data_IF_889635137621
#
_entry.id   IF_889635137621
#
_cell.length_a   1.000
_cell.length_b   1.000
_cell.length_c   1.000
_cell.angle_alpha   90.00
_cell.angle_beta   90.00
_cell.angle_gamma   90.00
#
_symmetry.space_group_name_H-M   'P 1'
#
loop_
_entity.id
_entity.type
_entity.pdbx_description
1 polymer ?
#
# COMPACT_ATOMS: atom_id res chain seq x y z
N UNK A 1 -29.80 -1.77 -5.74
CA UNK A 1 -28.44 -1.08 -5.08
C UNK A 1 -27.75 -0.17 -6.07
N UNK A 2 -26.58 0.50 -5.63
CA UNK A 2 -26.33 1.41 -6.25
C UNK A 2 -25.20 0.71 -6.95
N UNK A 3 -24.57 0.99 -8.10
CA UNK A 3 -23.49 0.04 -9.63
C UNK A 3 -22.61 0.22 -8.87
N UNK A 4 -22.17 1.51 -8.24
CA UNK A 4 -20.82 1.83 -7.56
C UNK A 4 -20.71 0.17 -6.40
N UNK A 5 -21.74 0.88 -5.34
CA UNK A 5 -21.88 -0.20 -4.37
C UNK A 5 -21.31 -2.15 -4.70
N UNK A 6 -21.93 -2.51 -5.79
CA UNK A 6 -22.35 -3.75 -7.04
C UNK A 6 -20.84 -4.08 -7.11
N UNK A 7 -20.29 -2.83 -7.89
CA UNK A 7 -19.06 -3.31 -8.46
C UNK A 7 -17.73 -3.48 -7.39
N UNK A 8 -17.59 -2.38 -6.01
CA UNK A 8 -16.77 -2.82 -5.36
C UNK A 8 -17.41 -3.98 -4.60
N UNK A 9 -18.20 -4.22 -4.64
CA UNK A 9 -18.67 -5.74 -3.54
C UNK A 9 -17.98 -6.98 -4.35
N UNK A 10 -18.52 -6.72 -5.87
CA UNK A 10 -17.61 -8.14 -6.34
C UNK A 10 -16.50 -7.33 -7.01
N UNK A 11 -15.75 -6.83 -6.73
CA UNK A 11 -14.07 -6.52 -6.97
C UNK A 11 -13.55 -6.89 -5.20
N UNK A 12 -14.07 -6.57 -4.17
CA UNK A 12 -13.94 -7.12 -2.97
C UNK A 12 -13.97 -8.74 -2.90
N UNK A 13 -14.99 -9.41 -3.40
CA UNK A 13 -15.19 -10.79 -3.17
C UNK A 13 -14.27 -11.71 -4.28
N UNK A 14 -13.58 -10.68 -5.59
CA UNK A 14 -12.83 -11.69 -5.89
C UNK A 14 -11.43 -11.58 -5.71
N UNK A 15 -10.80 -10.81 -5.24
CA UNK A 15 -9.50 -10.16 -4.66
C UNK A 15 -9.99 -11.22 -3.19
N UNK A 16 -10.85 -11.28 -2.20
CA UNK A 16 -10.66 -12.48 -0.98
C UNK A 16 -11.00 -13.72 -1.67
N UNK A 17 -11.79 -13.78 -2.57
CA UNK A 17 -11.38 -15.38 -2.92
C UNK A 17 -9.92 -15.79 -3.82
N UNK A 18 -9.33 -15.11 -4.67
CA UNK A 18 -7.76 -15.05 -5.26
C UNK A 18 -6.79 -14.95 -3.64
N UNK A 19 -7.13 -14.20 -2.77
CA UNK A 19 -6.26 -14.43 -1.88
C UNK A 19 -6.33 -15.51 -0.77
N UNK A 20 -7.36 -15.94 -0.57
CA UNK A 20 -7.61 -17.12 0.22
C UNK A 20 -6.86 -18.55 -0.23
N UNK A 21 -7.19 -18.57 -1.76
CA UNK A 21 -6.93 -19.56 -2.91
C UNK A 21 -5.39 -19.41 -2.24
N UNK A 22 -4.23 -18.71 -2.89
CA UNK A 22 -3.01 -18.54 -2.71
C UNK A 22 -2.22 -18.35 -1.32
N UNK A 23 -3.46 -18.61 -0.18
CA UNK A 23 -2.68 -18.68 1.32
C UNK A 23 -2.69 -19.73 1.55
N UNK A 24 -3.77 -21.10 1.48
CA UNK A 24 -4.43 -22.14 1.30
C UNK A 24 -3.16 -22.95 0.80
N UNK A 25 -2.64 -22.72 -0.43
CA UNK A 25 -2.12 -23.43 -1.51
C UNK A 25 -0.27 -23.30 -0.95
N UNK A 26 -0.33 -21.72 -0.16
CA UNK A 26 1.37 -21.53 -0.13
C UNK A 26 2.25 -21.09 -1.30
N UNK A 27 1.21 -20.58 -2.06
CA UNK A 27 1.98 -20.63 -3.46
C UNK A 27 2.19 -18.87 -3.74
N UNK A 28 3.13 -18.31 -3.83
CA UNK A 28 3.90 -16.97 -3.76
C UNK A 28 3.16 -16.62 -5.08
N UNK A 29 2.85 -15.02 -4.85
CA UNK A 29 2.09 -14.14 -5.96
C UNK A 29 3.82 -14.07 -7.17
N UNK A 30 3.45 -15.05 -8.46
CA UNK A 30 4.48 -15.25 -9.17
C UNK A 30 5.34 -13.74 -9.92
N UNK A 31 4.79 -12.51 -9.52
CA UNK A 31 5.12 -10.89 -9.51
C UNK A 31 6.28 -10.29 -8.73
N UNK A 32 6.77 -11.25 -6.93
CA UNK A 32 7.05 -10.96 -5.98
C UNK A 32 8.19 -12.02 -6.68
N UNK A 33 9.24 -11.96 -6.62
CA UNK A 33 10.57 -12.91 -6.81
C UNK A 33 11.04 -12.71 -5.07
N UNK A 34 10.59 -14.02 -4.53
CA UNK A 34 11.37 -13.99 -3.05
C UNK A 34 12.91 -13.75 -3.43
N UNK A 35 13.31 -13.17 -2.53
CA UNK A 35 14.47 -12.65 -2.20
C UNK A 35 14.89 -14.30 -1.78
N UNK A 36 15.98 -15.37 -2.59
CA UNK A 36 16.00 -16.72 -1.77
C UNK A 36 16.92 -16.01 -0.65
N UNK A 37 16.55 -16.48 0.81
CA UNK A 37 17.34 -16.36 2.00
C UNK A 37 18.77 -16.97 1.77
N UNK A 38 19.60 -16.07 2.00
CA UNK A 38 21.27 -16.43 1.38
C UNK A 38 21.49 -17.26 2.52
N UNK A 39 21.51 -19.19 1.41
CA UNK A 39 21.54 -20.00 1.88
C UNK A 39 23.18 -20.08 2.92
N UNK A 40 22.86 -19.98 4.12
CA UNK A 40 24.28 -20.16 5.01
C UNK A 40 25.44 -21.02 4.84
N UNK A 41 26.41 -20.44 4.16
CA UNK A 41 27.60 -21.33 3.48
C UNK A 41 28.61 -21.40 4.84
N UNK A 42 28.58 -21.97 5.60
CA UNK A 42 29.72 -22.59 6.79
C UNK A 42 31.22 -22.87 5.83
N UNK A 43 32.36 -21.65 6.65
CA UNK A 43 33.52 -21.76 5.77
C UNK A 43 34.55 -22.50 6.70
N UNK A 44 34.10 -22.77 7.89
CA UNK A 44 34.76 -24.15 8.71
C UNK A 44 33.88 -24.44 9.73
N UNK A 45 34.70 -25.90 10.16
CA UNK A 45 33.64 -27.06 10.59
C UNK A 45 34.45 -27.59 11.56
N UNK A 46 34.53 -27.66 13.26
CA UNK A 46 35.52 -28.53 13.84
C UNK A 46 35.67 -27.85 15.52
N UNK A 47 36.11 -28.94 16.26
CA UNK A 47 36.58 -28.59 17.84
C UNK A 47 37.55 -27.66 17.74
N UNK A 48 38.75 -27.45 16.36
CA UNK A 48 39.76 -26.74 16.29
C UNK A 48 40.06 -26.26 14.94
N UNK A 49 40.09 -25.30 14.63
CA UNK A 49 40.56 -24.32 12.97
C UNK A 49 41.24 -23.43 13.39
N UNK A 50 41.74 -23.00 11.43
CA UNK A 50 42.60 -21.65 11.28
C UNK A 50 41.57 -21.20 10.16
N UNK A 51 41.32 -19.54 10.80
CA UNK A 51 40.25 -19.12 10.10
C UNK A 51 41.94 -17.89 9.50
N UNK A 52 41.05 -17.02 8.35
CA UNK A 52 42.04 -16.00 8.09
C UNK A 52 40.96 -14.68 7.71
N UNK A 53 41.10 -13.73 8.33
CA UNK A 53 40.77 -12.28 8.56
C UNK A 53 41.03 -11.40 7.69
N UNK A 54 40.36 -11.40 6.51
CA UNK A 54 40.28 -10.44 5.72
C UNK A 54 39.19 -9.33 5.53
N UNK A 55 39.78 -7.96 5.40
CA UNK A 55 38.63 -7.03 5.29
C UNK A 55 38.47 -6.73 4.02
N UNK A 56 37.15 -6.99 3.24
CA UNK A 56 36.97 -6.96 2.33
C UNK A 56 36.23 -5.67 1.83
N UNK A 57 36.80 -4.69 1.01
CA UNK A 57 36.29 -3.30 0.36
C UNK A 57 34.65 -3.63 -0.08
N UNK A 58 34.26 -4.49 -0.86
CA UNK A 58 32.91 -4.56 -1.23
C UNK A 58 31.81 -5.02 0.18
N UNK A 59 31.98 -5.70 1.09
CA UNK A 59 31.29 -6.49 1.81
C UNK A 59 32.37 -6.46 3.03
N UNK A 60 31.81 -5.30 4.14
CA UNK A 60 32.92 -5.24 5.62
C UNK A 60 32.34 -6.90 6.33
N UNK A 61 33.20 -7.70 6.15
CA UNK A 61 33.17 -8.81 6.78
C UNK A 61 33.47 -8.39 8.45
N UNK A 62 32.61 -8.37 9.84
CA UNK A 62 32.67 -8.01 10.60
C UNK A 62 33.48 -9.10 11.35
N UNK A 63 33.12 -10.35 10.86
CA UNK A 63 33.57 -11.35 12.28
C UNK A 63 32.69 -12.41 11.57
N UNK A 64 32.89 -13.64 12.45
CA UNK A 64 32.37 -14.91 12.16
C UNK A 64 31.02 -15.18 12.76
N UNK A 65 29.98 -15.71 12.72
CA UNK A 65 29.10 -16.25 13.32
C UNK A 65 29.47 -17.42 13.91
N UNK A 66 29.01 -17.86 15.50
CA UNK A 66 29.55 -19.30 15.51
C UNK A 66 28.08 -20.21 15.85
N UNK A 67 27.88 -21.37 15.22
CA UNK A 67 26.89 -22.08 15.79
C UNK A 67 27.49 -23.85 16.19
N UNK A 68 26.96 -24.15 17.25
CA UNK A 68 27.02 -25.48 17.56
C UNK A 68 25.87 -26.33 17.07
N UNK A 69 26.27 -27.80 17.65
CA UNK A 69 24.66 -28.84 17.84
C UNK A 69 23.89 -28.03 18.85
N UNK A 70 22.86 -28.63 18.61
CA UNK A 70 21.71 -27.95 20.10
C UNK A 70 20.56 -27.93 19.91
N UNK A 71 20.52 -27.36 21.02
CA UNK A 71 18.36 -26.86 20.64
C UNK A 71 17.86 -25.44 21.55
N UNK A 72 17.88 -25.14 21.51
CA UNK A 72 17.25 -23.65 22.10
C UNK A 72 16.29 -24.09 23.64
N UNK A 73 17.31 -24.56 24.92
CA UNK A 73 16.45 -25.07 25.82
C UNK A 73 17.29 -24.39 27.23
N UNK A 74 16.40 -24.13 28.15
CA UNK A 74 16.74 -23.08 29.19
C UNK A 74 16.07 -24.41 30.51
N UNK A 75 16.79 -25.37 30.86
CA UNK A 75 16.20 -26.30 31.48
C UNK A 75 15.87 -25.74 33.34
N UNK A 76 17.12 -24.83 33.57
CA UNK A 76 17.13 -24.30 34.74
C UNK A 76 16.67 -22.85 35.03
N UNK A 77 15.83 -22.51 33.89
CA UNK A 77 14.89 -21.44 34.34
C UNK A 77 15.86 -20.04 34.29
N UNK A 78 16.96 -19.63 33.74
CA UNK A 78 18.22 -18.68 34.40
C UNK A 78 18.43 -18.31 33.32
N UNK A 79 17.31 -17.79 31.98
CA UNK A 79 17.10 -16.89 31.37
C UNK A 79 18.57 -17.08 30.05
N UNK A 80 18.96 -17.84 29.67
CA UNK A 80 20.26 -18.26 29.12
C UNK A 80 19.54 -19.70 28.66
N UNK A 81 20.35 -20.02 27.32
CA UNK A 81 20.31 -21.02 26.86
C UNK A 81 21.36 -22.27 27.50
N UNK A 82 21.02 -23.29 27.58
CA UNK A 82 21.66 -24.56 28.61
C UNK A 82 22.84 -24.50 27.30
N UNK A 83 22.25 -25.07 26.13
CA UNK A 83 23.69 -25.35 25.43
C UNK A 83 23.98 -24.40 24.96
N UNK A 84 23.90 -23.25 25.01
CA UNK A 84 25.43 -22.07 25.01
C UNK A 84 25.93 -21.65 25.95
N UNK A 85 25.46 -21.59 27.28
CA UNK A 85 26.40 -21.77 28.45
C UNK A 85 27.53 -23.01 28.34
N UNK A 86 27.02 -23.53 27.96
CA UNK A 86 28.23 -24.90 28.15
C UNK A 86 28.98 -24.75 27.05
N UNK A 87 29.00 -23.82 26.15
CA UNK A 87 30.26 -23.51 24.98
C UNK A 87 31.40 -23.02 25.52
N UNK A 88 32.28 -23.41 25.45
CA UNK A 88 33.58 -22.12 25.66
C UNK A 88 34.24 -22.22 24.33
N UNK A 89 34.59 -21.15 23.96
CA UNK A 89 35.83 -21.22 22.74
C UNK A 89 36.52 -20.00 22.93
N UNK A 90 37.95 -20.41 22.48
CA UNK A 90 39.14 -19.85 22.71
C UNK A 90 39.79 -19.42 21.23
N UNK A 91 40.42 -18.19 21.08
CA UNK A 91 40.69 -17.75 19.61
C UNK A 91 41.90 -17.06 19.71
N UNK A 92 43.10 -17.08 19.26
CA UNK A 92 44.56 -16.65 19.31
C UNK A 92 44.93 -16.47 17.93
N UNK A 93 45.81 -15.00 17.87
CA UNK A 93 46.57 -14.43 16.61
C UNK A 93 47.64 -15.71 16.44
N UNK A 94 47.72 -16.22 15.36
CA UNK A 94 48.95 -17.75 15.21
C UNK A 94 50.11 -16.40 14.83
N UNK A 95 50.13 -15.30 14.67
CA UNK A 95 51.44 -14.71 14.32
C UNK A 95 52.18 -14.64 15.82
N UNK A 96 51.02 -14.47 16.75
CA UNK A 96 51.55 -14.28 18.53
C UNK A 96 51.60 -15.71 19.63
N UNK A 97 52.34 -16.38 19.08
CA UNK A 97 52.89 -17.35 19.72
C UNK A 97 52.82 -17.84 21.34
N UNK A 98 52.95 -16.37 21.78
CA UNK A 98 53.55 -16.11 23.15
C UNK A 98 52.39 -15.16 23.99
N UNK A 99 51.52 -15.01 23.48
CA UNK A 99 50.10 -14.64 23.98
C UNK A 99 49.87 -15.23 25.73
N UNK A 100 50.56 -15.44 26.29
CA UNK A 100 50.00 -15.79 27.78
C UNK A 100 49.42 -14.19 28.38
N UNK A 101 48.27 -14.21 28.26
CA UNK A 101 46.98 -13.30 29.08
C UNK A 101 45.73 -13.79 28.36
N UNK A 102 44.83 -13.62 29.15
CA UNK A 102 43.46 -13.61 29.06
C UNK A 102 42.74 -12.35 28.45
N UNK A 103 43.92 -11.31 27.45
CA UNK A 103 43.98 -10.01 27.15
C UNK A 103 43.56 -9.95 26.13
N UNK A 104 42.99 -10.99 24.80
CA UNK A 104 42.62 -11.01 23.54
C UNK A 104 41.65 -11.90 23.34
N UNK A 105 40.17 -12.25 24.47
CA UNK A 105 39.42 -13.00 23.48
C UNK A 105 38.63 -12.59 22.40
N UNK A 106 38.45 -12.93 21.64
CA UNK A 106 38.12 -12.35 20.63
C UNK A 106 36.70 -12.70 20.39
N UNK A 107 35.92 -13.75 21.00
CA UNK A 107 34.77 -14.66 21.05
C UNK A 107 33.87 -14.12 22.00
N UNK A 108 32.67 -13.27 21.86
CA UNK A 108 31.80 -12.91 22.62
C UNK A 108 30.34 -13.69 22.58
N UNK A 109 30.58 -14.36 23.71
CA UNK A 109 29.00 -15.28 23.85
C UNK A 109 27.72 -14.73 23.48
N UNK A 110 26.69 -15.18 23.19
CA UNK A 110 25.18 -14.42 23.42
C UNK A 110 23.99 -16.08 23.49
N UNK A 111 24.21 -15.76 24.74
CA UNK A 111 23.43 -16.65 25.13
C UNK A 111 22.06 -16.27 25.70
N UNK A 112 21.83 -15.22 25.42
CA UNK A 112 20.27 -14.77 25.81
C UNK A 112 19.30 -15.20 25.43
N UNK A 113 17.94 -14.92 26.03
CA UNK A 113 16.78 -15.15 25.35
C UNK A 113 16.30 -14.33 24.50
N UNK A 114 16.18 -14.76 23.28
CA UNK A 114 15.66 -14.19 21.72
C UNK A 114 16.92 -13.66 21.37
N UNK A 115 18.01 -14.18 21.07
CA UNK A 115 18.92 -14.53 20.58
C UNK A 115 19.09 -15.53 19.07
N UNK A 116 18.12 -16.39 19.47
CA UNK A 116 17.62 -17.14 18.45
C UNK A 116 17.78 -17.54 17.07
N UNK A 117 18.54 -18.01 16.53
CA UNK A 117 18.99 -18.21 14.62
C UNK A 117 18.38 -19.52 15.00
N UNK A 118 16.56 -19.27 13.77
CA UNK A 118 16.37 -20.79 13.62
C UNK A 118 16.40 -21.09 12.07
N UNK A 119 17.76 -20.40 11.47
CA UNK A 119 17.90 -20.51 9.94
C UNK A 119 18.48 -22.04 9.58
N UNK A 120 19.08 -22.41 10.61
CA UNK A 120 19.93 -23.85 10.55
C UNK A 120 18.96 -24.94 11.84
N UNK A 121 18.69 -25.92 10.68
CA UNK A 121 18.81 -27.02 11.74
C UNK A 121 19.34 -27.55 12.36
N UNK A 122 18.76 -28.09 13.98
CA UNK A 122 19.77 -28.95 14.79
C UNK A 122 20.82 -28.33 14.99
N UNK A 123 21.06 -26.49 14.69
CA UNK A 123 21.92 -25.82 15.44
C UNK A 123 21.55 -24.37 15.87
N UNK A 124 22.79 -24.74 17.75
CA UNK A 124 22.21 -23.18 18.19
C UNK A 124 23.19 -21.89 17.47
N UNK A 125 22.80 -20.97 17.92
CA UNK A 125 23.45 -19.79 17.82
C UNK A 125 24.33 -19.44 18.64
N UNK A 126 25.51 -19.17 19.17
CA UNK A 126 26.09 -19.29 20.43
C UNK A 126 26.75 -18.22 20.46
N UNK A 127 27.69 -17.65 19.52
CA UNK A 127 28.06 -15.89 19.65
C UNK A 127 28.90 -15.45 18.47
N UNK A 128 29.60 -14.73 18.86
CA UNK A 128 30.04 -14.22 17.41
C UNK A 128 31.60 -13.62 17.83
N UNK A 129 32.61 -13.90 16.91
CA UNK A 129 34.06 -14.15 16.80
C UNK A 129 34.51 -13.10 15.82
N UNK A 130 35.25 -11.53 16.93
CA UNK A 130 36.10 -10.78 16.26
C UNK A 130 34.53 -9.25 15.69
N UNK A 131 33.84 -9.75 16.23
CA UNK A 131 32.34 -8.44 16.58
C UNK A 131 31.49 -8.66 17.71
N UNK A 132 31.40 -7.59 18.26
CA UNK A 132 30.67 -7.53 19.34
C UNK A 132 29.27 -6.69 18.98
N UNK A 133 28.23 -7.62 18.69
CA UNK A 133 26.55 -7.02 18.50
C UNK A 133 26.46 -5.91 19.55
N UNK A 134 27.30 -6.23 20.37
CA UNK A 134 26.29 -5.53 22.12
C UNK A 134 26.76 -3.85 22.07
N UNK A 135 28.56 -4.10 21.78
CA UNK A 135 29.08 -3.07 22.29
C UNK A 135 30.20 -3.07 20.79
N UNK A 136 29.71 -2.18 20.26
CA UNK A 136 30.72 -1.50 18.93
C UNK A 136 32.02 -0.86 19.41
N UNK A 137 32.30 -0.72 20.73
CA UNK A 137 33.15 -0.20 20.88
C UNK A 137 34.40 -1.29 21.22
N UNK A 138 34.11 -2.26 21.38
CA UNK A 138 34.75 -3.43 22.03
C UNK A 138 35.84 -4.12 20.53
N UNK A 139 37.12 -4.45 21.39
CA UNK A 139 37.90 -4.41 20.43
C UNK A 139 38.19 -5.49 19.34
N UNK A 140 38.17 -5.20 17.83
CA UNK A 140 38.10 -6.58 16.54
C UNK A 140 39.10 -6.92 16.82
N UNK A 141 39.35 -7.69 15.66
CA UNK A 141 40.30 -8.66 14.68
C UNK A 141 40.99 -7.77 14.22
N UNK A 142 42.24 -7.58 14.06
CA UNK A 142 43.34 -7.05 13.28
C UNK A 142 43.43 -8.42 11.89
N UNK A 143 43.54 -7.95 10.57
CA UNK A 143 43.98 -8.94 9.68
C UNK A 143 44.71 -9.98 9.75
N UNK A 144 44.21 -11.25 9.72
CA UNK A 144 45.65 -11.78 9.58
C UNK A 144 44.99 -13.23 10.13
N UNK A 145 45.79 -14.14 10.49
CA UNK A 145 45.73 -15.56 10.41
C UNK A 145 45.85 -15.69 12.32
N UNK A 146 43.79 -16.39 12.50
CA UNK A 146 43.70 -17.00 13.84
C UNK A 146 43.91 -18.24 13.74
N UNK A 147 43.72 -19.26 15.10
CA UNK A 147 43.44 -20.35 15.38
C UNK A 147 42.90 -20.63 16.54
N UNK A 148 41.85 -21.32 16.61
CA UNK A 148 40.38 -21.36 17.23
C UNK A 148 40.41 -23.00 18.07
N UNK A 149 39.92 -22.93 19.30
CA UNK A 149 39.87 -24.04 20.43
C UNK A 149 38.12 -24.28 20.71
N UNK A 150 37.19 -24.97 20.64
CA UNK A 150 35.95 -25.25 20.89
C UNK A 150 35.58 -26.33 21.98
N UNK A 151 35.22 -26.08 22.80
CA UNK A 151 34.66 -27.40 23.89
C UNK A 151 34.04 -28.22 22.98
N UNK A 152 33.09 -27.77 22.29
CA UNK A 152 31.76 -28.70 21.46
C UNK A 152 32.33 -27.96 19.93
N UNK A 153 31.59 -29.06 19.16
CA UNK A 153 31.85 -29.19 17.68
C UNK A 153 31.22 -27.89 17.29
N UNK A 154 31.90 -26.89 16.52
CA UNK A 154 31.84 -25.62 16.24
C UNK A 154 31.43 -25.81 14.46
N UNK A 155 30.91 -24.83 14.03
CA UNK A 155 30.44 -24.21 12.63
C UNK A 155 30.68 -22.69 12.78
N UNK A 156 31.29 -22.45 11.68
CA UNK A 156 31.48 -21.21 11.72
C UNK A 156 31.52 -20.39 10.15
N UNK A 157 30.87 -19.20 9.92
CA UNK A 157 30.12 -18.13 8.52
C UNK A 157 30.46 -17.19 8.88
N UNK A 158 30.82 -16.19 8.12
CA UNK A 158 30.73 -14.52 7.65
C UNK A 158 29.79 -13.80 7.77
N UNK A 159 29.74 -13.35 9.35
CA UNK A 159 28.83 -12.07 9.87
C UNK A 159 29.03 -11.13 9.14
N UNK A 160 28.34 -10.28 8.00
CA UNK A 160 28.12 -8.78 7.53
C UNK A 160 27.70 -7.76 8.43
N UNK A 161 28.20 -7.08 8.92
CA UNK A 161 27.62 -6.20 9.55
C UNK A 161 26.34 -5.42 8.71
N UNK A 162 25.28 -6.47 8.87
CA UNK A 162 24.32 -5.90 8.28
C UNK A 162 23.76 -4.34 8.82
N UNK A 163 24.38 -3.28 8.57
CA UNK A 163 24.01 -1.96 8.90
C UNK A 163 22.75 -1.81 9.43
N UNK A 164 22.43 -1.73 10.86
CA UNK A 164 20.87 -0.94 11.30
C UNK A 164 19.90 -1.22 10.23
N UNK A 165 19.77 -2.32 9.79
CA UNK A 165 18.02 -2.23 9.14
C UNK A 165 17.48 -1.21 9.18
N UNK A 166 17.31 0.18 8.48
CA UNK A 166 16.12 1.19 8.74
C UNK A 166 14.69 0.88 8.83
N UNK A 167 14.15 0.84 10.23
CA UNK A 167 12.66 1.13 10.18
C UNK A 167 12.38 1.14 8.56
N UNK A 168 12.58 1.75 7.90
CA UNK A 168 11.59 1.78 6.71
C UNK A 168 12.02 0.75 5.81
N UNK A 169 13.32 0.24 5.67
CA UNK A 169 13.67 -1.15 5.44
C UNK A 169 12.20 -2.55 5.70
N UNK A 170 12.84 -2.59 7.11
CA UNK A 170 11.41 -3.74 7.97
C UNK A 170 10.33 -3.38 7.09
N UNK A 171 9.72 -1.83 7.14
CA UNK A 171 8.34 -1.94 6.72
C UNK A 171 8.28 -2.62 5.31
N UNK A 172 9.10 -2.22 4.29
CA UNK A 172 9.01 -2.35 3.06
C UNK A 172 8.85 -3.55 2.79
N UNK A 173 9.87 -4.84 3.32
CA UNK A 173 9.94 -5.90 3.35
C UNK A 173 8.75 -6.69 4.46
N UNK A 174 8.66 -5.89 5.27
CA UNK A 174 7.05 -7.14 5.71
C UNK A 174 5.82 -6.46 5.26
N UNK A 175 5.71 -5.53 4.25
CA UNK A 175 4.91 -5.62 2.96
C UNK A 175 5.24 -6.33 1.91
N UNK A 176 6.44 -6.84 1.79
CA UNK A 176 6.81 -7.32 -0.20
C UNK A 176 6.76 -8.81 0.45
N UNK A 177 7.13 -8.84 1.75
CA UNK A 177 6.51 -10.33 2.40
C UNK A 177 4.97 -10.51 2.46
N UNK A 178 4.51 -9.38 3.15
CA UNK A 178 2.70 -9.78 3.11
C UNK A 178 2.20 -9.47 1.83
N UNK A 179 2.71 -8.85 0.14
CA UNK A 179 2.15 -8.89 -0.74
C UNK A 179 2.50 -10.49 -1.66
N UNK A 180 3.56 -11.22 -0.87
CA UNK A 180 3.86 -12.13 -1.82
C UNK A 180 3.27 -13.50 -1.07
N UNK A 181 2.90 -13.29 -0.01
CA UNK A 181 2.00 -14.32 0.45
C UNK A 181 0.71 -14.09 0.35
N UNK A 182 -0.06 -13.24 -0.32
CA UNK A 182 -1.18 -12.99 0.11
C UNK A 182 -1.65 -12.23 1.29
N UNK A 183 -1.26 -12.29 2.22
CA UNK A 183 -1.76 -11.63 3.84
C UNK A 183 -2.14 -10.21 3.56
N UNK A 184 -1.76 -9.34 2.77
CA UNK A 184 -2.08 -8.04 2.70
C UNK A 184 -3.30 -7.82 1.89
N UNK A 185 -3.07 -8.64 0.78
CA UNK A 185 -4.92 -8.41 -0.70
C UNK A 185 -5.60 -9.04 0.49
N UNK A 186 -5.85 -9.86 1.25
CA UNK A 186 -6.36 -10.19 1.98
C UNK A 186 -7.24 -9.24 2.95
N UNK A 187 -6.65 -8.76 4.35
CA UNK A 187 -6.55 -7.91 4.65
C UNK A 187 -7.11 -6.52 4.15
N UNK A 188 -6.79 -6.27 2.60
CA UNK A 188 -7.02 -4.96 1.78
C UNK A 188 -8.79 -5.64 1.17
N UNK A 189 -8.84 -6.08 1.00
CA UNK A 189 -10.37 -7.28 0.45
C UNK A 189 -11.52 -6.92 1.37
N UNK A 190 -11.31 -7.48 2.87
CA UNK A 190 -11.94 -7.19 4.20
C UNK A 190 -12.24 -5.88 3.89
N UNK A 191 -11.39 -4.70 3.86
CA UNK A 191 -11.42 -3.14 4.33
C UNK A 191 -12.20 -2.60 2.82
N UNK A 192 -11.94 -3.05 2.00
CA UNK A 192 -13.06 -2.59 0.29
C UNK A 192 -14.61 -3.16 0.72
N UNK A 193 -14.43 -4.31 1.24
CA UNK A 193 -15.90 -5.03 1.64
C UNK A 193 -16.56 -4.63 2.75
N UNK A 194 -16.02 -3.74 3.57
CA UNK A 194 -16.85 -2.73 4.75
C UNK A 194 -16.77 -1.52 4.06
N UNK A 195 -15.93 -0.87 3.34
CA UNK A 195 -16.28 0.07 2.03
C UNK A 195 -17.20 -0.15 1.29
N UNK A 196 -17.68 -1.09 0.56
CA UNK A 196 -18.83 -1.49 -0.12
C UNK A 196 -20.16 -1.50 0.08
N UNK A 197 -19.87 -2.49 1.39
CA UNK A 197 -21.25 -2.62 2.26
C UNK A 197 -21.69 -0.93 2.91
N UNK A 198 -20.98 -0.21 3.41
CA UNK A 198 -21.30 0.97 3.83
C UNK A 198 -21.40 2.05 2.83
N UNK A 199 -20.90 2.05 1.36
CA UNK A 199 -21.46 2.58 0.30
C UNK A 199 -23.07 2.16 0.13
N UNK A 200 -23.52 0.39 0.22
CA UNK A 200 -24.78 0.40 0.08
C UNK A 200 -25.88 0.87 0.69
N UNK A 201 -25.54 1.35 2.30
CA UNK A 201 -26.06 2.38 3.16
C UNK A 201 -26.70 3.57 3.14
N UNK A 202 -25.51 4.42 2.17
CA UNK A 202 -25.30 5.65 2.23
C UNK A 202 -25.78 6.16 0.84
N UNK A 203 -25.50 5.55 -0.37
CA UNK A 203 -25.80 5.69 -1.48
C UNK A 203 -27.51 5.15 -1.27
N UNK A 204 -28.61 6.39 -2.09
CA UNK A 204 -29.62 5.74 -2.46
C UNK A 204 -29.87 5.05 -3.95
N UNK A 205 -30.61 4.08 -3.97
CA UNK A 205 -30.68 3.11 -5.16
C UNK A 205 -31.48 4.10 -6.18
N UNK A 206 -30.32 4.14 -6.92
CA UNK A 206 -30.91 5.17 -8.32
C UNK A 206 -32.19 3.94 -8.77
N UNK A 207 -33.39 4.79 -8.80
CA UNK A 207 -33.92 4.59 -9.95
C UNK A 207 -33.98 4.06 -10.70
N UNK A 208 -34.20 2.83 -10.82
CA UNK A 208 -33.97 2.41 -12.56
C UNK A 208 -35.29 3.21 -12.83
N UNK A 209 -34.52 4.62 -13.69
CA UNK A 209 -35.27 4.97 -14.99
C UNK A 209 -36.29 3.76 -15.68
N UNK A 210 -36.83 3.38 -15.35
CA UNK A 210 -37.73 2.17 -16.15
C UNK A 210 -39.04 2.66 -17.15
N UNK A 211 -37.85 3.15 -18.35
CA UNK A 211 -38.37 3.82 -19.51
C UNK A 211 -39.62 3.13 -20.07
N UNK A 212 -40.94 2.33 -19.15
CA UNK A 212 -41.97 2.39 -19.86
C UNK A 212 -42.08 3.72 -20.87
N UNK A 213 -42.04 3.52 -21.67
CA UNK A 213 -42.90 4.58 -23.10
C UNK A 213 -43.90 3.72 -22.53
N UNK A 214 -44.31 4.74 -21.51
CA UNK A 214 -46.32 4.90 -21.46
C UNK A 214 -46.58 6.01 -22.24
N UNK A 215 -46.87 5.40 -23.28
CA UNK A 215 -48.43 6.67 -24.48
C UNK A 215 -48.92 7.44 -23.50
N UNK A 216 -48.39 8.66 -23.28
CA UNK A 216 -49.44 9.51 -22.39
C UNK A 216 -48.86 10.69 -22.60
N UNK A 217 -49.79 11.26 -23.12
CA UNK A 217 -50.30 12.90 -23.79
C UNK A 217 -49.62 13.27 -22.47
N UNK A 218 -48.36 13.74 -22.30
CA UNK A 218 -47.74 14.69 -21.10
C UNK A 218 -46.57 15.28 -21.30
N UNK A 219 -45.93 15.38 -22.64
CA UNK A 219 -44.79 16.62 -23.09
C UNK A 219 -45.21 17.90 -22.44
N UNK A 220 -46.34 18.54 -22.08
CA UNK A 220 -46.84 19.92 -22.04
C UNK A 220 -46.25 20.32 -20.92
N UNK A 221 -46.80 19.46 -19.79
CA UNK A 221 -46.71 19.69 -18.39
C UNK A 221 -45.25 20.14 -17.93
N UNK A 222 -43.75 19.48 -17.89
CA UNK A 222 -42.58 19.58 -17.52
C UNK A 222 -41.98 21.07 -18.43
N UNK A 223 -42.30 21.73 -19.16
CA UNK A 223 -42.07 22.71 -19.03
C UNK A 223 -42.88 24.03 -18.23
N UNK A 224 -43.90 23.82 -17.53
CA UNK A 224 -44.82 24.71 -17.21
C UNK A 224 -44.57 25.09 -15.67
N UNK A 225 -43.88 24.29 -15.03
CA UNK A 225 -43.86 23.69 -13.72
C UNK A 225 -42.73 24.85 -13.26
N UNK A 226 -41.67 25.32 -13.62
CA UNK A 226 -40.87 26.50 -13.05
C UNK A 226 -41.32 27.47 -12.81
N UNK A 227 -41.06 28.32 -12.13
CA UNK A 227 -41.57 29.47 -11.84
C UNK A 227 -40.45 30.51 -12.40
N UNK A 228 -41.27 31.73 -12.52
CA UNK A 228 -40.43 32.62 -13.70
C UNK A 228 -39.37 33.36 -13.76
N UNK A 229 -39.15 33.09 -12.22
CA UNK A 229 -37.82 33.25 -11.48
C UNK A 229 -36.56 32.70 -12.00
N UNK A 230 -36.55 31.35 -12.46
CA UNK A 230 -36.09 30.48 -12.74
C UNK A 230 -35.71 30.28 -14.28
N UNK A 231 -36.09 31.03 -15.37
CA UNK A 231 -36.22 31.95 -16.77
C UNK A 231 -35.42 32.21 -17.26
N UNK A 232 -34.80 32.12 -18.30
CA UNK A 232 -34.19 32.82 -19.35
C UNK A 232 -35.70 33.76 -19.55
N UNK A 233 -35.18 35.08 -20.51
CA UNK A 233 -35.57 35.91 -21.61
C UNK A 233 -36.30 34.66 -23.07
N UNK A 234 -35.44 33.41 -23.27
CA UNK A 234 -35.80 32.45 -24.13
C UNK A 234 -36.85 31.39 -23.86
N UNK A 235 -37.09 31.77 -22.49
CA UNK A 235 -38.07 30.87 -22.02
C UNK A 235 -37.91 29.56 -21.32
N UNK A 236 -36.43 29.48 -21.88
CA UNK A 236 -35.80 28.46 -21.39
C UNK A 236 -35.19 28.51 -20.11
N UNK A 237 -35.02 27.25 -19.01
CA UNK A 237 -34.34 27.39 -17.66
C UNK A 237 -32.83 27.73 -17.47
N UNK A 238 -32.78 29.05 -16.91
CA UNK A 238 -31.33 29.61 -16.70
C UNK A 238 -29.87 28.90 -16.64
N UNK A 239 -30.47 27.47 -16.59
CA UNK A 239 -29.21 26.35 -16.35
C UNK A 239 -28.79 26.44 -17.52
N UNK A 240 -29.93 25.88 -18.89
CA UNK A 240 -29.83 25.66 -19.95
C UNK A 240 -29.22 27.03 -20.92
N UNK A 241 -29.88 27.93 -20.91
CA UNK A 241 -29.56 29.46 -21.42
C UNK A 241 -27.85 29.65 -21.60
N UNK A 242 -27.32 29.67 -20.59
CA UNK A 242 -25.67 29.77 -20.24
C UNK A 242 -25.03 28.74 -21.47
N UNK A 243 -25.66 27.47 -21.89
CA UNK A 243 -24.93 26.74 -22.74
C UNK A 243 -25.40 27.23 -24.16
N UNK A 244 -26.96 27.78 -24.45
CA UNK A 244 -27.16 28.16 -25.62
C UNK A 244 -26.56 29.32 -26.11
N UNK A 245 -25.89 30.00 -25.35
CA UNK A 245 -25.41 31.52 -25.61
C UNK A 245 -23.79 30.95 -26.11
N UNK A 246 -23.15 30.30 -25.87
CA UNK A 246 -21.75 29.57 -25.95
C UNK A 246 -21.55 28.65 -27.37
N UNK A 247 -23.46 28.21 -27.81
CA UNK A 247 -23.30 27.03 -29.11
C UNK A 247 -23.79 28.04 -30.15
N UNK A 248 -24.45 29.04 -30.31
CA UNK A 248 -24.94 29.93 -31.30
C UNK A 248 -23.90 31.02 -31.61
N UNK A 249 -23.20 31.27 -30.84
CA UNK A 249 -21.82 31.82 -31.26
C UNK A 249 -20.69 31.56 -32.83
N UNK A 250 -21.11 30.30 -32.90
CA UNK A 250 -20.38 29.72 -34.22
C UNK A 250 -21.23 29.38 -35.42
N UNK A 251 -22.87 29.52 -34.92
CA UNK A 251 -23.56 29.20 -35.54
C UNK A 251 -24.55 29.95 -36.72
N UNK A 252 -23.93 30.05 -37.86
CA UNK A 252 -24.50 30.56 -39.12
C UNK A 252 -25.96 31.07 -38.46
N UNK A 253 -26.42 32.18 -38.84
CA UNK A 253 -27.86 32.83 -38.74
C UNK A 253 -28.54 31.99 -39.70
N UNK A 254 -29.82 31.47 -39.33
CA UNK A 254 -30.41 31.00 -40.19
C UNK A 254 -31.52 31.79 -40.38
N UNK A 255 -31.49 32.44 -41.94
CA UNK A 255 -32.57 33.11 -42.86
C UNK A 255 -33.71 32.28 -42.86
N UNK A 256 -34.86 32.38 -41.46
CA UNK A 256 -36.04 32.32 -41.22
C UNK A 256 -37.00 33.16 -40.88
N UNK A 257 -37.72 33.52 -41.09
CA UNK A 257 -38.58 34.80 -40.26
C UNK A 257 -39.38 34.32 -38.58
N UNK A 258 -38.61 35.29 -37.80
CA UNK A 258 -38.94 35.03 -36.42
C UNK A 258 -40.29 36.11 -36.09
N UNK A 259 -41.03 35.95 -37.19
CA UNK A 259 -42.33 36.45 -37.75
C UNK A 259 -43.07 35.46 -37.18
N UNK A 260 -43.79 35.04 -35.68
CA UNK A 260 -44.74 34.41 -35.31
C UNK A 260 -44.87 34.29 -33.81
N UNK A 261 -45.72 35.13 -33.30
CA UNK A 261 -46.08 35.31 -32.11
C UNK A 261 -47.81 35.43 -32.17
N UNK A 262 -48.17 34.53 -31.23
CA UNK A 262 -49.87 34.71 -31.00
C UNK A 262 -50.24 35.27 -29.76
N UNK A 263 -51.01 36.36 -29.75
CA UNK A 263 -51.47 37.16 -28.25
C UNK A 263 -52.35 36.08 -27.22
N UNK A 264 -52.11 36.00 -26.07
CA UNK A 264 -53.01 35.63 -25.28
C UNK A 264 -54.96 35.89 -25.60
N UNK A 265 -55.00 36.56 -26.54
CA UNK A 265 -56.54 37.40 -26.80
C UNK A 265 -56.79 36.86 -27.96
N UNK A 266 -56.28 35.60 -28.59
CA UNK A 266 -56.62 34.63 -30.15
C UNK A 266 -56.89 35.88 -31.39
N UNK A 267 -55.63 36.62 -31.70
CA UNK A 267 -55.50 37.41 -32.85
C UNK A 267 -54.42 36.63 -33.55
N UNK A 268 -54.38 36.51 -34.94
CA UNK A 268 -53.15 36.17 -35.74
C UNK A 268 -52.80 37.47 -36.71
N UNK A 269 -51.78 37.98 -36.40
CA UNK A 269 -51.44 39.07 -36.88
C UNK A 269 -50.87 38.70 -37.92
N UNK A 270 -50.93 38.80 -39.52
CA UNK A 270 -49.88 38.54 -40.68
C UNK A 270 -48.82 39.02 -40.88
N UNK A 271 -48.70 40.74 -40.04
CA UNK A 271 -47.40 41.29 -40.28
C UNK A 271 -46.22 40.88 -39.24
N UNK A 272 -46.53 40.29 -38.32
CA UNK A 272 -45.80 39.63 -37.15
C UNK A 272 -45.38 40.79 -36.25
N UNK A 273 -45.82 39.84 -34.82
CA UNK A 273 -44.80 40.49 -33.56
C UNK A 273 -43.75 40.80 -32.88
N UNK A 274 -42.96 41.91 -33.06
CA UNK A 274 -41.53 41.95 -32.60
C UNK A 274 -41.32 41.99 -31.14
N UNK A 275 -40.41 41.64 -30.34
CA UNK A 275 -39.95 42.13 -29.10
C UNK A 275 -40.29 43.60 -28.71
N UNK A 276 -40.30 44.31 -29.86
CA UNK A 276 -39.87 45.91 -29.02
C UNK A 276 -41.59 46.62 -29.01
N UNK A 277 -42.59 45.83 -29.89
CA UNK A 277 -43.84 45.70 -30.23
C UNK A 277 -44.46 44.87 -28.36
N UNK A 278 -43.74 43.82 -27.94
CA UNK A 278 -44.17 43.45 -26.70
C UNK A 278 -43.97 44.49 -25.50
N UNK A 279 -42.51 45.24 -25.69
CA UNK A 279 -42.09 46.10 -24.61
C UNK A 279 -42.89 47.38 -24.84
N UNK A 280 -43.31 47.64 -25.27
CA UNK A 280 -44.51 48.83 -25.90
C UNK A 280 -45.90 48.07 -25.09
N UNK A 281 -46.34 47.34 -25.34
CA UNK A 281 -47.51 47.00 -25.36
C UNK A 281 -47.42 46.66 -23.62
N UNK A 282 -46.66 46.02 -22.88
CA UNK A 282 -45.85 45.99 -21.51
C UNK A 282 -46.32 47.23 -20.87
N UNK A 283 -45.12 48.16 -21.84
CA UNK A 283 -45.69 49.68 -21.14
C UNK A 283 -46.86 50.42 -20.88
N UNK A 284 -47.64 50.53 -22.22
CA UNK A 284 -48.50 50.88 -22.11
C UNK A 284 -49.48 50.38 -20.90
N UNK A 285 -49.86 48.68 -21.08
CA UNK A 285 -50.82 48.50 -19.86
C UNK A 285 -49.70 48.80 -18.27
N UNK A 286 -49.31 48.71 -18.25
CA UNK A 286 -48.08 49.35 -16.95
C UNK A 286 -48.69 50.80 -16.59
N UNK A 287 -48.56 51.55 -18.03
CA UNK A 287 -49.11 53.21 -17.65
C UNK A 287 -50.78 52.96 -17.22
N UNK A 288 -51.88 52.37 -17.94
CA UNK A 288 -53.05 52.59 -18.08
C UNK A 288 -53.57 51.89 -16.21
N UNK A 289 -52.34 50.92 -16.29
CA UNK A 289 -52.59 50.35 -14.52
C UNK A 289 -52.31 51.31 -13.49
N UNK A 290 -51.92 52.53 -14.01
CA UNK A 290 -51.59 53.90 -13.18
C UNK A 290 -52.13 54.95 -13.04
N UNK A 291 -52.95 54.95 -14.32
CA UNK A 291 -53.90 56.25 -14.49
C UNK A 291 -55.38 55.33 -13.63
N UNK A 292 -55.48 54.26 -13.52
CA UNK A 292 -56.68 53.53 -12.63
C UNK A 292 -56.43 53.97 -11.44
#
# INVERSE_FOLDING_TARGET
MHPLSAITLAISGTVLFVSTVLLTTQTPVPFFEQAEEPEIEFQISGLSGNLSFIQAEADPISGWAVFTFGEYLDDDENELWDGCESFEMTIWNISEEDAQGNDLQYFYPICDLGSERTEIEDMIYVGQVCYDPSNYSSPKCVEGNYSFESSHYARLTYESVQGKESFKSKIIDWIKSGLSTGRTFLCGSLMIMVMGLFSTLVLKESEEVDITKKESTGAEWRAYSLSQTERGDDGLPKAFSRHVSTKDAYRKPRKGNTRGGVHKTGGLFLDGWTSEDSNKEYKKKVEDKRRN
#
